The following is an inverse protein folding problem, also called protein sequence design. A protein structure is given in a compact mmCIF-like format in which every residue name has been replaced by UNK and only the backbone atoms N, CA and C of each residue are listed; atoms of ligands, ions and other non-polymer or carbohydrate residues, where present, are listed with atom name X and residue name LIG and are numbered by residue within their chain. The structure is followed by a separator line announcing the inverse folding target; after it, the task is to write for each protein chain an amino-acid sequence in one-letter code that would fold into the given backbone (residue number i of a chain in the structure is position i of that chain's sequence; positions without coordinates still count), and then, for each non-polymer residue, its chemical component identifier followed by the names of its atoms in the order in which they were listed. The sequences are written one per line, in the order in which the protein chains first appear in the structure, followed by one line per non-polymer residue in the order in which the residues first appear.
data_IF_979547677179
#
_entry.id   IF_979547677179
#
_cell.length_a   1.000
_cell.length_b   1.000
_cell.length_c   1.000
_cell.angle_alpha   90.00
_cell.angle_beta   90.00
_cell.angle_gamma   90.00
#
_symmetry.space_group_name_H-M   'P 1'
#
loop_
_entity.id
_entity.type
_entity.pdbx_description
1 polymer ?
#
# COMPACT_ATOMS: atom_id res chain seq x y z
N UNK A 1 11.74 8.58 2.50
CA UNK A 1 10.90 9.56 2.06
C UNK A 1 9.85 8.45 3.00
N UNK A 2 8.54 9.24 3.41
CA UNK A 2 7.51 8.38 4.55
C UNK A 2 6.40 8.22 3.98
N UNK A 3 6.27 7.11 3.94
CA UNK A 3 4.67 6.38 3.42
C UNK A 3 3.09 6.78 4.32
N UNK A 4 3.27 7.84 5.47
CA UNK A 4 2.74 8.76 6.03
C UNK A 4 0.97 8.66 5.27
N UNK A 5 1.24 9.81 4.31
CA UNK A 5 -0.12 9.77 3.78
C UNK A 5 -0.66 8.36 2.62
N UNK A 6 -0.39 7.84 2.23
CA UNK A 6 -0.60 6.39 1.69
C UNK A 6 -1.21 5.67 3.33
N UNK A 7 -0.70 5.56 3.92
CA UNK A 7 -1.42 5.00 5.43
C UNK A 7 -2.82 5.40 5.83
N UNK A 8 -2.45 6.61 5.90
CA UNK A 8 -3.72 7.81 5.97
C UNK A 8 -5.09 7.61 5.47
N UNK A 9 -4.53 7.60 4.38
CA UNK A 9 -5.47 7.24 2.80
C UNK A 9 -6.35 5.67 3.40
N UNK A 10 -5.82 4.68 3.18
CA UNK A 10 -6.01 3.16 3.54
C UNK A 10 -6.87 3.51 4.57
N UNK A 11 -6.22 4.52 5.90
CA UNK A 11 -6.85 3.84 6.97
C UNK A 11 -8.27 4.60 6.94
N UNK A 12 -7.87 5.86 6.11
CA UNK A 12 -9.75 6.33 6.18
C UNK A 12 -10.53 5.58 4.96
N UNK A 13 -10.30 4.75 4.10
CA UNK A 13 -10.88 4.26 3.29
C UNK A 13 -11.69 2.90 3.96
N UNK A 14 -10.76 2.69 4.90
CA UNK A 14 -11.36 1.42 5.75
C UNK A 14 -12.67 1.71 6.94
N UNK A 15 -12.55 2.81 7.07
CA UNK A 15 -13.32 4.08 8.46
C UNK A 15 -14.70 4.35 7.56
N UNK A 16 -14.63 5.58 6.43
CA UNK A 16 -15.22 6.30 5.93
C UNK A 16 -15.81 5.79 4.64
N UNK A 17 -17.24 5.29 4.83
CA UNK A 17 -17.70 4.82 3.64
C UNK A 17 -18.37 5.68 2.64
N UNK A 18 -18.13 6.84 2.71
CA UNK A 18 -18.41 8.03 1.95
C UNK A 18 -17.01 8.44 1.09
N UNK A 19 -15.90 7.97 1.84
CA UNK A 19 -14.85 8.18 0.95
C UNK A 19 -14.29 7.20 -0.01
N UNK A 20 -14.96 5.71 0.61
CA UNK A 20 -14.91 4.57 0.10
C UNK A 20 -15.52 4.50 -1.16
N UNK A 21 -16.80 4.99 -1.44
CA UNK A 21 -17.96 5.35 -2.64
C UNK A 21 -17.15 6.62 -3.31
N UNK A 22 -16.80 7.29 -2.78
CA UNK A 22 -15.87 8.59 -3.49
C UNK A 22 -14.60 7.86 -4.18
N UNK A 23 -13.59 7.12 -3.32
CA UNK A 23 -12.45 6.67 -4.08
C UNK A 23 -12.98 5.46 -5.21
N UNK A 24 -13.87 4.84 -5.44
CA UNK A 24 -14.72 3.72 -6.35
C UNK A 24 -14.86 4.16 -7.64
N UNK A 25 -15.77 5.61 -7.59
CA UNK A 25 -16.39 6.61 -8.27
C UNK A 25 -14.92 7.25 -8.78
N UNK A 26 -14.04 8.32 -8.28
CA UNK A 26 -13.04 9.03 -9.20
C UNK A 26 -12.23 8.89 -7.59
N UNK A 27 -11.11 7.66 -8.21
CA UNK A 27 -10.04 7.54 -7.61
C UNK A 27 -9.23 9.26 -7.53
N UNK A 28 -8.77 9.81 -8.60
CA UNK A 28 -8.08 11.11 -9.12
C UNK A 28 -8.42 12.19 -8.31
N UNK A 29 -9.72 11.95 -8.13
CA UNK A 29 -10.40 13.28 -6.99
C UNK A 29 -9.74 13.06 -5.29
N UNK A 30 -9.69 12.02 -5.21
CA UNK A 30 -9.64 11.43 -3.75
C UNK A 30 -8.01 10.96 -3.39
N UNK A 31 -7.19 10.99 -4.55
CA UNK A 31 -5.64 10.98 -4.22
C UNK A 31 -5.29 12.13 -4.21
N UNK A 32 -6.17 13.13 -5.13
CA UNK A 32 -5.19 14.46 -5.29
C UNK A 32 -5.30 15.13 -3.44
N UNK A 33 -6.38 14.72 -2.79
CA UNK A 33 -6.24 15.09 -1.74
C UNK A 33 -5.32 15.55 -0.68
N UNK A 34 -4.57 13.86 -1.17
CA UNK A 34 -3.13 13.50 -0.33
C UNK A 34 -1.86 14.00 -0.50
N UNK A 35 -0.58 14.58 0.11
CA UNK A 35 0.46 14.80 -0.31
C UNK A 35 1.05 13.52 -1.00
N UNK A 36 1.23 12.76 -1.84
CA UNK A 36 1.67 11.91 -2.46
C UNK A 36 2.63 12.11 -3.48
N UNK A 37 3.80 11.65 -3.27
CA UNK A 37 4.76 11.15 -4.65
C UNK A 37 4.24 10.56 -5.92
N UNK A 38 5.20 10.87 -7.11
CA UNK A 38 4.70 9.96 -7.92
C UNK A 38 4.40 8.83 -8.37
N UNK A 39 5.39 8.15 -6.96
CA UNK A 39 5.80 6.77 -7.19
C UNK A 39 4.55 5.92 -6.41
N UNK A 40 3.76 6.86 -5.10
CA UNK A 40 3.13 6.70 -4.43
C UNK A 40 1.99 6.47 -5.12
N UNK A 41 1.45 7.87 -6.02
CA UNK A 41 0.40 7.95 -7.08
C UNK A 41 0.28 6.81 -7.83
N UNK A 42 1.49 6.56 -8.23
CA UNK A 42 1.44 4.92 -8.96
C UNK A 42 0.82 4.11 -8.48
N UNK A 43 1.42 3.40 -7.49
CA UNK A 43 1.07 2.85 -6.89
C UNK A 43 -0.43 2.51 -6.07
N UNK A 44 -0.82 3.72 -6.05
CA UNK A 44 -2.42 3.83 -5.52
C UNK A 44 -3.07 3.60 -6.61
N UNK A 45 -2.86 4.23 -7.86
CA UNK A 45 -3.95 4.37 -9.23
C UNK A 45 -4.10 2.84 -9.80
N UNK A 46 -2.64 2.40 -10.16
CA UNK A 46 -2.35 0.68 -9.88
C UNK A 46 -3.24 -0.64 -9.50
N UNK A 47 -3.39 0.03 -8.15
CA UNK A 47 -3.49 -0.70 -6.71
C UNK A 47 -2.40 -1.56 -6.55
N UNK A 48 -0.77 -1.70 -6.80
CA UNK A 48 0.31 -2.03 -6.78
C UNK A 48 0.47 -2.61 -5.54
N UNK A 49 0.15 -4.00 -4.83
CA UNK A 49 -0.11 -4.26 -3.69
C UNK A 49 1.58 -4.55 -2.92
N UNK A 50 2.07 -4.68 -4.06
CA UNK A 50 3.92 -5.66 -3.94
C UNK A 50 4.76 -4.08 -3.69
N UNK A 51 4.54 -2.87 -4.70
CA UNK A 51 4.89 -1.84 -4.77
C UNK A 51 4.73 -1.03 -3.58
N UNK A 52 3.20 -1.07 -3.20
CA UNK A 52 3.26 -0.92 -1.79
C UNK A 52 4.00 -1.05 -0.25
N UNK A 53 3.84 -2.21 -0.63
CA UNK A 53 4.49 -3.41 0.66
C UNK A 53 5.97 -3.01 0.64
N UNK A 54 6.86 -3.13 -0.84
CA UNK A 54 8.27 -2.64 -0.38
C UNK A 54 8.29 -1.01 -0.28
N UNK A 55 7.11 -0.28 -0.13
CA UNK A 55 7.65 1.33 0.07
C UNK A 55 7.82 1.19 1.37
N UNK A 56 7.45 0.35 2.43
CA UNK A 56 6.77 0.23 3.89
C UNK A 56 5.69 0.69 3.90
N UNK A 57 4.37 0.38 2.99
CA UNK A 57 3.23 0.42 4.35
C UNK A 57 2.83 -0.91 5.03
N UNK A 58 2.35 -0.72 6.55
CA UNK A 58 1.52 -1.74 7.32
C UNK A 58 1.17 -2.57 6.49
N UNK A 59 1.49 -3.95 6.27
CA UNK A 59 0.86 -5.42 6.12
C UNK A 59 -0.63 -5.36 6.82
N UNK A 60 -1.02 -4.97 7.86
CA UNK A 60 -2.40 -4.88 8.64
C UNK A 60 -3.09 -3.63 7.63
N UNK A 61 -2.85 -2.71 7.48
CA UNK A 61 -3.38 -1.50 6.82
C UNK A 61 -3.14 -1.68 5.33
N UNK A 62 -2.42 -2.50 4.91
CA UNK A 62 -2.65 -2.62 3.22
C UNK A 62 -3.17 -4.04 2.78
N UNK A 63 -3.66 -5.00 3.76
CA UNK A 63 -4.46 -6.41 3.52
C UNK A 63 -5.76 -5.74 3.85
N UNK A 64 -6.32 -4.82 4.35
CA UNK A 64 -7.99 -4.29 4.43
C UNK A 64 -7.25 -3.55 3.02
N UNK A 65 -6.40 -2.78 2.96
CA UNK A 65 -6.79 -2.45 1.28
C UNK A 65 -6.95 -3.23 0.20
N UNK A 66 -5.94 -4.85 0.29
CA UNK A 66 -6.33 -4.96 -0.51
C UNK A 66 -7.69 -5.87 -0.48
N UNK A 67 -8.12 -6.56 0.45
CA UNK A 67 -9.55 -6.68 0.54
C UNK A 67 -10.48 -5.89 0.07
N UNK A 68 -10.80 -4.59 -0.28
CA UNK A 68 -11.10 -3.29 -0.82
C UNK A 68 -11.24 -4.04 -2.25
N UNK A 69 -10.14 -4.75 -2.87
CA UNK A 69 -10.33 -5.08 -4.36
C UNK A 69 -10.81 -6.57 -4.82
N UNK A 70 -11.31 -7.15 -3.73
CA UNK A 70 -11.81 -8.24 -3.17
C UNK A 70 -10.77 -9.20 -3.58
N UNK A 71 -9.85 -8.73 -3.14
CA UNK A 71 -7.62 -9.55 -3.34
C UNK A 71 -8.26 -10.99 -2.45
N UNK A 72 -7.96 -12.16 -2.76
CA UNK A 72 -7.90 -13.64 -2.16
C UNK A 72 -6.61 -13.59 -1.40
N UNK A 73 -6.79 -13.99 0.13
CA UNK A 73 -5.73 -13.94 0.64
C UNK A 73 -4.54 -14.84 0.03
N UNK A 74 -4.64 -15.62 -0.28
CA UNK A 74 -3.57 -16.13 -1.07
C UNK A 74 -2.74 -15.25 -2.28
N UNK A 75 -4.03 -14.85 -3.15
CA UNK A 75 -2.99 -13.84 -4.24
C UNK A 75 -1.99 -12.79 -3.10
N UNK A 76 -3.27 -11.92 -2.21
CA UNK A 76 -1.93 -10.82 -1.06
C UNK A 76 -0.88 -11.50 -1.02
N UNK A 77 -0.73 -12.81 -0.54
CA UNK A 77 0.95 -13.09 -0.13
C UNK A 77 1.52 -13.28 -1.13
N UNK A 78 1.22 -14.07 -2.22
CA UNK A 78 1.50 -13.72 -3.64
C UNK A 78 2.34 -12.69 -3.73
N UNK A 79 1.68 -11.30 -4.01
CA UNK A 79 1.88 -10.48 -4.83
C UNK A 79 2.82 -9.75 -3.91
N UNK A 80 2.65 -9.88 -2.64
CA UNK A 80 4.01 -9.13 -1.92
C UNK A 80 5.30 -10.02 -1.73
N UNK A 81 5.10 -11.24 -2.21
CA UNK A 81 6.21 -11.87 -2.33
C UNK A 81 7.17 -11.41 -3.80
N UNK A 82 6.05 -11.54 -4.59
CA UNK A 82 6.16 -11.25 -6.24
C UNK A 82 7.03 -9.37 -5.81
N UNK A 83 6.69 -8.61 -5.23
CA UNK A 83 6.84 -7.35 -4.96
C UNK A 83 8.02 -7.38 -4.48
N UNK A 84 8.49 -8.14 -3.70
CA UNK A 84 10.06 -7.68 -3.22
C UNK A 84 11.37 -8.15 -4.50
N UNK A 85 10.62 -9.57 -5.24
CA UNK A 85 11.43 -10.14 -6.63
C UNK A 85 11.69 -8.62 -7.17
N UNK A 86 10.75 -8.00 -7.47
CA UNK A 86 11.00 -6.95 -8.87
C UNK A 86 10.99 -5.57 -8.19
N UNK A 87 10.68 -5.26 -7.11
CA UNK A 87 10.79 -4.28 -6.64
C UNK A 87 12.11 -3.60 -5.45
N UNK A 88 12.67 -5.03 -4.98
CA UNK A 88 14.06 -4.60 -4.04
C UNK A 88 13.21 -4.67 -2.68
N UNK A 89 14.04 -4.95 -1.58
CA UNK A 89 13.93 -5.37 0.14
C UNK A 89 12.48 -4.10 0.27
N UNK A 90 11.90 -4.06 1.43
CA UNK A 90 11.66 -3.08 2.52
C UNK A 90 12.29 -1.97 2.15
N UNK A 91 11.66 -0.77 1.76
CA UNK A 91 12.46 0.51 2.56
C UNK A 91 12.17 1.01 3.57
N UNK A 92 11.06 0.86 3.97
CA UNK A 92 10.26 1.58 5.12
C UNK A 92 9.65 0.62 5.86
N UNK A 93 9.44 1.61 7.09
CA UNK A 93 9.06 1.05 8.03
C UNK A 93 9.25 -0.65 9.22
N UNK A 94 8.32 -1.67 9.44
CA UNK A 94 8.32 -2.40 10.26
C UNK A 94 9.34 -3.55 9.52
N UNK A 95 8.93 -4.03 8.10
CA UNK A 95 9.68 -4.94 7.57
C UNK A 95 10.99 -4.83 6.81
N UNK A 96 11.33 -3.50 7.10
CA UNK A 96 12.91 -3.24 6.58
C UNK A 96 13.83 -4.50 7.51
N UNK A 97 14.33 -5.38 6.14
CA UNK A 97 15.08 -5.97 6.61
C UNK A 97 16.70 -5.40 7.53
N UNK A 98 16.40 -4.84 8.40
CA UNK A 98 17.50 -4.96 9.43
C UNK A 98 19.08 -5.85 9.31
N UNK A 99 19.98 -5.95 8.48
CA UNK A 99 21.47 -6.50 8.78
C UNK A 99 21.48 -7.19 10.20
N UNK A 100 20.32 -8.51 10.29
CA UNK A 100 20.24 -9.12 11.58
C UNK A 100 21.36 -10.00 11.57
N UNK A 101 22.47 -9.47 11.89
CA UNK A 101 23.80 -10.15 12.20
C UNK A 101 23.55 -11.80 11.74
N UNK A 102 25.08 -11.92 10.82
CA UNK A 102 25.97 -12.38 10.62
C UNK A 102 26.46 -12.99 12.32
N UNK A 103 26.10 -14.21 13.27
CA UNK A 103 26.80 -14.33 14.31
C UNK A 103 27.16 -16.01 13.55
#
# INVERSE_FOLDING_TARGET
MSVYYVQKLMYNLNRDPDLRERFDKDREDVLSLYKLTDEELEALTKPDIGLLYVMGVNGQILMHYAAIFNMPWAEYLRVMEEGLEKHGPVRSGLYVMSESNEK
#
